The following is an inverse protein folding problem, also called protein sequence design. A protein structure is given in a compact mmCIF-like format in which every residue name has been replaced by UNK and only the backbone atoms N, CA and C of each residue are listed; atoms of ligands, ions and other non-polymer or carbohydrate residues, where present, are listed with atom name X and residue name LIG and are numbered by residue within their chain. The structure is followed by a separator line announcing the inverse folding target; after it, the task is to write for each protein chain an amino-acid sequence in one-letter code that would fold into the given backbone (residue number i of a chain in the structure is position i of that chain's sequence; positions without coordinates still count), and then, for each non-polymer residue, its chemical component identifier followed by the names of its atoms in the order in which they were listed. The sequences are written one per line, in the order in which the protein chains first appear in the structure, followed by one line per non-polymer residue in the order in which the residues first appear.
data_IF_970976606755
#
_entry.id   IF_970976606755
#
_cell.length_a   1.000
_cell.length_b   1.000
_cell.length_c   1.000
_cell.angle_alpha   90.00
_cell.angle_beta   90.00
_cell.angle_gamma   90.00
#
_symmetry.space_group_name_H-M   'P 1'
#
loop_
_entity.id
_entity.type
_entity.pdbx_description
1 polymer ?
#
# COMPACT_ATOMS: atom_id res chain seq x y z
N UNK A 1 -14.04 13.62 -9.54
CA UNK A 1 -13.09 13.54 -8.86
C UNK A 1 -13.19 11.80 -8.67
N UNK A 2 -12.39 10.76 -9.49
CA UNK A 2 -12.57 9.62 -10.13
C UNK A 2 -12.18 8.84 -8.86
N UNK A 3 -13.49 7.84 -8.44
CA UNK A 3 -13.77 6.26 -8.35
C UNK A 3 -13.40 5.49 -9.54
N UNK A 4 -13.01 4.33 -8.85
CA UNK A 4 -12.70 2.80 -9.22
C UNK A 4 -14.04 2.83 -10.42
N UNK A 5 -14.42 2.65 -11.54
CA UNK A 5 -15.54 2.65 -12.13
C UNK A 5 -15.96 1.29 -11.81
N UNK A 6 -17.43 1.19 -11.30
CA UNK A 6 -17.91 0.09 -10.97
C UNK A 6 -17.86 -0.89 -12.09
N UNK A 7 -17.45 -1.99 -12.17
CA UNK A 7 -17.65 -3.09 -12.56
C UNK A 7 -15.97 -3.36 -13.78
N UNK A 8 -15.27 -2.33 -12.97
CA UNK A 8 -13.57 -2.77 -14.07
C UNK A 8 -13.17 -3.33 -13.21
N UNK A 9 -12.80 -4.29 -14.28
CA UNK A 9 -11.70 -5.87 -13.66
C UNK A 9 -10.78 -6.14 -15.12
N UNK A 10 -10.17 -7.02 -14.52
CA UNK A 10 -8.58 -7.12 -15.74
C UNK A 10 -9.32 -7.60 -17.27
N UNK A 11 -10.46 -7.97 -17.50
CA UNK A 11 -10.99 -8.21 -18.68
C UNK A 11 -11.80 -7.19 -19.41
N UNK A 12 -12.43 -6.24 -18.47
CA UNK A 12 -12.75 -5.38 -19.07
C UNK A 12 -11.70 -4.41 -19.51
N UNK A 13 -10.71 -4.33 -19.01
CA UNK A 13 -9.47 -3.66 -19.23
C UNK A 13 -8.48 -4.28 -19.91
N UNK A 14 -8.60 -5.18 -20.49
CA UNK A 14 -7.80 -6.10 -21.54
C UNK A 14 -6.77 -6.54 -21.25
N UNK A 15 -7.04 -6.58 -19.54
CA UNK A 15 -5.05 -7.15 -18.89
C UNK A 15 -4.58 -8.49 -18.71
N UNK A 16 -3.68 -8.80 -19.63
CA UNK A 16 -3.01 -10.06 -19.42
C UNK A 16 -2.87 -10.97 -18.20
N UNK A 17 -2.04 -9.61 -17.06
CA UNK A 17 -1.02 -10.00 -16.35
C UNK A 17 0.19 -10.29 -17.00
N UNK A 18 0.55 -10.07 -18.04
CA UNK A 18 1.81 -10.25 -18.94
C UNK A 18 2.85 -8.64 -19.26
N UNK A 19 1.95 -7.66 -18.57
CA UNK A 19 2.11 -6.30 -18.66
C UNK A 19 2.84 -5.76 -17.85
N UNK A 20 4.09 -5.09 -17.56
CA UNK A 20 4.56 -4.28 -16.33
C UNK A 20 4.00 -3.14 -16.11
N UNK A 21 3.66 -3.41 -15.07
CA UNK A 21 2.51 -2.62 -13.97
C UNK A 21 3.38 -1.11 -13.15
N UNK A 22 3.06 -0.18 -13.41
CA UNK A 22 3.58 1.13 -12.55
C UNK A 22 2.47 1.63 -11.87
N UNK A 23 2.82 1.66 -10.51
CA UNK A 23 2.02 2.49 -9.55
C UNK A 23 2.49 3.81 -9.19
N UNK A 24 1.62 4.85 -9.15
CA UNK A 24 2.15 6.13 -9.14
C UNK A 24 1.07 6.66 -7.47
N UNK A 25 1.72 8.04 -6.78
CA UNK A 25 0.88 7.85 -5.88
C UNK A 25 0.63 7.65 -4.65
N UNK A 26 1.55 6.74 -4.55
CA UNK A 26 1.57 6.09 -2.77
C UNK A 26 3.10 7.18 -1.64
N UNK A 27 3.26 8.36 -2.31
CA UNK A 27 4.50 9.59 -1.89
C UNK A 27 3.89 9.87 -0.30
N UNK A 28 2.56 9.90 0.09
CA UNK A 28 1.64 10.08 0.85
C UNK A 28 1.88 9.00 2.22
N UNK A 29 2.28 7.79 1.93
CA UNK A 29 2.39 6.79 2.99
C UNK A 29 3.81 7.50 4.12
N UNK A 30 4.82 7.50 2.89
CA UNK A 30 5.81 8.44 4.07
C UNK A 30 5.65 9.84 4.73
N UNK A 31 4.18 10.28 4.93
CA UNK A 31 3.67 11.36 5.10
C UNK A 31 3.13 10.66 6.46
N UNK A 32 2.39 9.26 6.37
CA UNK A 32 1.66 9.21 7.26
C UNK A 32 0.30 8.73 6.87
N UNK A 33 0.47 9.11 5.59
CA UNK A 33 -1.28 9.15 5.23
C UNK A 33 -1.45 7.85 4.31
N UNK A 34 -2.48 7.15 4.03
CA UNK A 34 -3.07 6.52 3.10
C UNK A 34 -3.50 7.35 2.01
N UNK A 35 -3.06 7.26 0.99
CA UNK A 35 -4.09 7.70 0.25
C UNK A 35 -5.22 6.74 -0.69
N UNK A 36 -6.31 7.35 -0.77
CA UNK A 36 -7.72 6.92 -1.15
C UNK A 36 -7.41 5.64 -2.28
N UNK A 37 -6.90 6.36 -3.27
CA UNK A 37 -7.09 5.44 -4.45
C UNK A 37 -5.16 5.62 -5.29
N UNK A 38 -4.71 5.27 -6.33
CA UNK A 38 -3.55 5.48 -6.72
C UNK A 38 -3.68 4.98 -8.54
N UNK A 39 -2.83 5.56 -9.23
CA UNK A 39 -2.89 4.99 -10.65
C UNK A 39 -1.63 4.25 -10.80
N UNK A 40 -2.80 3.06 -11.43
CA UNK A 40 -2.14 2.09 -12.25
C UNK A 40 -2.00 2.54 -13.50
N UNK A 41 -0.23 2.19 -14.49
CA UNK A 41 -0.68 2.09 -15.77
C UNK A 41 0.32 0.48 -15.87
N UNK A 42 -0.48 0.24 -17.07
CA UNK A 42 -0.10 -1.67 -17.22
C UNK A 42 -0.34 -1.19 -18.97
N UNK A 43 1.01 -1.26 -19.57
CA UNK A 43 1.25 -1.02 -20.98
C UNK A 43 1.02 0.14 -21.25
N UNK A 44 -0.53 0.46 -22.25
CA UNK A 44 -1.46 1.60 -22.72
C UNK A 44 -2.44 1.76 -21.61
N UNK A 45 -2.79 1.03 -20.74
CA UNK A 45 -4.04 1.02 -20.21
C UNK A 45 -3.71 2.20 -18.79
N UNK A 46 -3.99 3.29 -18.42
CA UNK A 46 -4.46 3.81 -17.43
C UNK A 46 -5.57 3.27 -16.39
N UNK A 47 -5.57 2.90 -15.29
CA UNK A 47 -6.64 2.81 -14.70
C UNK A 47 -6.37 3.43 -13.01
N UNK A 48 -7.56 3.61 -12.09
CA UNK A 48 -7.00 3.77 -11.17
C UNK A 48 -7.65 2.87 -9.88
N UNK A 49 -6.98 2.62 -8.71
CA UNK A 49 -7.39 1.20 -7.87
C UNK A 49 -7.22 1.87 -6.70
N UNK A 50 -8.10 1.31 -5.70
CA UNK A 50 -8.13 1.90 -4.18
C UNK A 50 -7.17 0.98 -3.38
N UNK A 51 -6.62 1.84 -2.72
CA UNK A 51 -5.52 0.99 -1.61
C UNK A 51 -6.52 0.44 -0.73
N UNK A 52 -5.90 -0.62 -0.14
CA UNK A 52 -6.30 -1.27 1.02
C UNK A 52 -5.84 -1.38 2.01
N UNK A 53 -5.24 -0.42 2.72
CA UNK A 53 -4.65 -0.10 4.20
C UNK A 53 -6.10 0.25 4.66
N UNK A 54 -6.94 -0.88 4.80
CA UNK A 54 -7.96 -0.11 5.50
C UNK A 54 -8.30 0.04 7.03
N UNK A 55 -7.07 -0.31 7.52
CA UNK A 55 -7.10 0.19 8.95
C UNK A 55 -5.63 0.64 9.02
N UNK A 56 -5.26 1.79 9.93
CA UNK A 56 -4.14 2.20 11.08
C UNK A 56 -3.05 1.24 11.32
N UNK A 57 -3.14 0.58 11.73
CA UNK A 57 -2.17 -1.07 11.59
C UNK A 57 -2.01 -1.58 10.69
N UNK A 58 -2.48 -1.33 9.77
CA UNK A 58 -2.24 -2.33 8.25
C UNK A 58 -1.23 -1.25 8.09
N UNK A 59 -1.33 0.20 7.53
CA UNK A 59 -0.41 1.75 7.15
C UNK A 59 0.64 1.17 8.25
N UNK A 60 0.63 1.24 9.43
CA UNK A 60 1.69 1.36 10.43
C UNK A 60 2.99 -0.17 10.02
N UNK A 61 2.40 -1.36 9.42
CA UNK A 61 2.81 -2.65 9.07
C UNK A 61 3.64 -2.49 8.19
N UNK A 62 3.18 -1.81 6.97
CA UNK A 62 3.21 -1.56 5.92
C UNK A 62 4.45 -0.71 5.30
N UNK A 63 4.75 0.47 6.36
CA UNK A 63 5.77 1.22 6.77
C UNK A 63 6.93 0.34 7.78
N UNK A 64 7.00 -0.75 8.05
CA UNK A 64 7.61 -1.57 8.79
C UNK A 64 8.27 -2.52 7.60
N UNK A 65 7.88 -2.69 6.37
CA UNK A 65 7.75 -3.54 5.35
C UNK A 65 7.53 -4.86 6.27
N UNK A 66 6.37 -5.23 6.56
CA UNK A 66 5.57 -6.04 7.06
C UNK A 66 5.07 -6.04 8.52
N UNK A 67 4.12 -6.94 9.21
CA UNK A 67 4.09 -7.32 10.58
C UNK A 67 5.54 -8.00 11.42
N UNK A 68 5.45 -8.76 10.72
CA UNK A 68 6.88 -9.32 11.66
C UNK A 68 8.24 -8.32 11.66
N UNK A 69 8.50 -7.59 11.17
CA UNK A 69 9.12 -6.41 11.00
C UNK A 69 9.35 -5.22 11.90
N UNK A 70 7.89 -5.17 11.90
CA UNK A 70 6.90 -3.86 12.81
C UNK A 70 7.25 -4.60 14.24
N UNK A 71 6.94 -5.93 14.94
CA UNK A 71 6.13 -6.64 16.19
C UNK A 71 7.96 -7.13 16.47
N UNK A 72 9.03 -7.40 15.46
CA UNK A 72 10.31 -7.50 16.02
C UNK A 72 11.17 -6.24 16.25
N UNK A 73 10.53 -5.53 15.79
CA UNK A 73 11.26 -4.14 16.82
C UNK A 73 10.72 -3.65 17.79
N UNK A 74 9.43 -3.59 17.70
CA UNK A 74 9.10 -3.20 19.26
C UNK A 74 9.22 -4.26 20.87
N UNK A 75 9.77 -5.51 20.07
CA UNK A 75 10.03 -6.38 21.06
C UNK A 75 11.45 -6.19 21.52
N UNK A 76 12.11 -5.35 20.25
CA UNK A 76 13.77 -5.04 20.91
C UNK A 76 13.69 -3.24 21.61
N UNK A 77 12.73 -3.05 21.01
CA UNK A 77 12.24 -1.51 21.93
C UNK A 77 12.11 -1.70 23.59
N UNK A 78 11.18 -2.89 23.69
CA UNK A 78 10.87 -3.00 25.07
C UNK A 78 11.70 -3.51 25.78
N UNK A 79 12.67 -4.39 25.40
CA UNK A 79 14.12 -5.52 25.81
C UNK A 79 15.09 -3.97 26.04
N UNK A 80 15.14 -2.90 25.47
CA UNK A 80 16.00 -2.01 25.43
C UNK A 80 15.43 -1.07 26.61
N UNK A 81 14.37 -0.34 26.72
CA UNK A 81 13.77 0.27 27.74
C UNK A 81 14.12 -0.63 29.48
N UNK A 82 13.90 -1.81 29.14
CA UNK A 82 13.86 -2.64 30.31
C UNK A 82 15.10 -2.60 31.12
N UNK A 83 16.47 -2.71 30.24
CA UNK A 83 18.07 -2.21 30.62
C UNK A 83 18.79 -1.40 31.11
N UNK A 84 17.42 -0.36 30.65
CA UNK A 84 17.91 1.37 31.51
C UNK A 84 17.72 1.89 32.40
N UNK A 85 17.28 0.59 33.26
CA UNK A 85 16.98 0.97 34.90
C UNK A 85 17.31 0.22 35.63
#
# INVERSE_FOLDING_TARGET
MGRRVPGENAGTLGLTGAEPFTVTGLTALAEGRVPEHVTVRAGDVEFRVRVRLDTAREADYYRHGGIMNYVLREIVEIASADRAW
#
